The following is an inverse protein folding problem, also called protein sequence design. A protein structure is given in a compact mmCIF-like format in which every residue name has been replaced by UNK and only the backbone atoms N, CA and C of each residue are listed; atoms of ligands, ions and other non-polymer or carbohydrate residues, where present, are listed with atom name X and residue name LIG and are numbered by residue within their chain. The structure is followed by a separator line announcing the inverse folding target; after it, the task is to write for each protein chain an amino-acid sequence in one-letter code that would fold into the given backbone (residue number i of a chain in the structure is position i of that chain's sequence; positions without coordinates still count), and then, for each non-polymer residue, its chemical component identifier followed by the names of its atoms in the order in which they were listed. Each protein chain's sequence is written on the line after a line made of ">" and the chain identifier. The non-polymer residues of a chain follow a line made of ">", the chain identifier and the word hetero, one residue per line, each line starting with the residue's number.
data_IF_789607543757
#
_entry.id   IF_789607543757
#
_cell.length_a   1.000
_cell.length_b   1.000
_cell.length_c   1.000
_cell.angle_alpha   90.00
_cell.angle_beta   90.00
_cell.angle_gamma   90.00
#
_symmetry.space_group_name_H-M   'P 1'
#
loop_
_entity.id
_entity.type
_entity.pdbx_description
1 polymer ?
#
# COMPACT_ATOMS: atom_id res chain seq x y z
N UNK A 1 -4.66 -18.17 0.27
CA UNK A 1 -4.29 -17.10 -0.03
C UNK A 1 -3.20 -16.20 0.62
N UNK A 2 -2.51 -15.75 0.36
CA UNK A 2 -1.69 -15.19 1.37
C UNK A 2 -1.60 -13.33 1.60
N UNK A 3 -1.10 -12.46 2.32
CA UNK A 3 -1.68 -11.69 2.33
C UNK A 3 -1.04 -10.35 1.21
N UNK A 4 0.33 -11.26 0.77
CA UNK A 4 0.62 -10.63 -0.33
C UNK A 4 0.31 -10.97 -2.08
N UNK A 5 0.13 -11.91 -1.99
CA UNK A 5 -1.20 -12.39 -3.14
C UNK A 5 -2.13 -11.88 -3.04
N UNK A 6 -2.61 -11.18 -1.61
CA UNK A 6 -4.25 -10.55 -1.95
C UNK A 6 -3.71 -8.81 -2.51
N UNK A 7 -2.54 -8.57 -1.58
CA UNK A 7 -2.69 -6.70 -2.23
C UNK A 7 -2.10 -7.00 -3.96
N UNK A 8 -1.44 -7.95 -4.37
CA UNK A 8 -1.16 -8.14 -5.59
C UNK A 8 -2.03 -7.78 -6.80
N UNK A 9 -3.49 -8.45 -6.12
CA UNK A 9 -4.54 -8.77 -6.65
C UNK A 9 -5.42 -7.52 -6.97
N UNK A 10 -5.76 -6.60 -5.71
CA UNK A 10 -6.23 -4.90 -5.32
C UNK A 10 -5.66 -4.72 -6.19
N UNK A 11 -3.92 -4.32 -6.47
CA UNK A 11 -3.24 -3.75 -7.01
C UNK A 11 -3.60 -3.75 -8.90
N UNK A 12 -3.50 -5.06 -9.15
CA UNK A 12 -3.65 -5.48 -10.30
C UNK A 12 -5.20 -4.92 -11.13
N UNK A 13 -6.11 -4.95 -10.31
CA UNK A 13 -7.08 -4.20 -10.94
C UNK A 13 -7.83 -3.24 -11.00
N UNK A 14 -6.95 -2.17 -9.92
CA UNK A 14 -7.07 -1.13 -9.64
C UNK A 14 -6.94 0.15 -10.87
N UNK A 15 -8.28 1.19 -10.51
CA UNK A 15 -8.27 2.22 -11.83
C UNK A 15 -7.61 3.51 -11.21
N UNK A 16 -6.71 3.99 -12.16
CA UNK A 16 -5.99 5.14 -11.90
C UNK A 16 -6.65 6.06 -11.96
N UNK A 17 -7.11 6.18 -12.53
CA UNK A 17 -8.32 7.13 -12.23
C UNK A 17 -9.52 7.20 -11.69
N UNK A 18 -10.06 6.67 -10.82
CA UNK A 18 -10.90 6.16 -9.25
C UNK A 18 -10.23 5.01 -8.87
N UNK A 19 -9.51 5.49 -7.43
CA UNK A 19 -8.35 4.86 -6.23
C UNK A 19 -9.00 4.42 -5.47
N UNK A 20 -10.62 5.08 -5.44
CA UNK A 20 -11.06 5.18 -4.18
C UNK A 20 -11.99 3.48 -3.52
N UNK A 21 -12.13 2.82 -4.72
CA UNK A 21 -12.38 1.08 -4.62
C UNK A 21 -10.92 0.91 -4.20
N UNK A 22 -10.12 1.24 -4.39
CA UNK A 22 -8.57 0.12 -4.26
C UNK A 22 -8.42 0.75 -2.72
N UNK A 23 -8.38 2.04 -2.53
CA UNK A 23 -8.40 2.44 -0.82
C UNK A 23 -9.13 2.08 0.18
N UNK A 24 -10.57 1.54 -0.41
CA UNK A 24 -11.58 1.18 0.44
C UNK A 24 -11.37 -0.75 0.56
N UNK A 25 -10.50 -0.98 -0.47
CA UNK A 25 -10.37 -2.32 -0.19
C UNK A 25 -8.83 -2.54 0.60
N UNK A 26 -8.14 -1.68 0.64
CA UNK A 26 -6.94 -1.92 1.54
C UNK A 26 -7.01 -1.58 3.00
N UNK A 27 -8.22 -0.59 3.65
CA UNK A 27 -8.38 -0.10 4.51
C UNK A 27 -8.83 -1.40 5.41
N UNK A 28 -9.50 -2.46 5.35
CA UNK A 28 -9.58 -3.70 6.44
C UNK A 28 -8.35 -4.30 6.54
N UNK A 29 -7.26 -4.15 5.29
CA UNK A 29 -6.12 -5.11 5.51
C UNK A 29 -5.15 -4.39 6.47
N UNK A 30 -5.70 -3.09 6.59
CA UNK A 30 -4.50 -1.68 7.34
C UNK A 30 -5.14 -2.49 8.43
N UNK A 31 -6.04 -2.41 8.87
CA UNK A 31 -6.82 -2.37 10.35
C UNK A 31 -6.58 -3.63 11.20
N UNK A 32 -6.30 -4.63 9.92
CA UNK A 32 -5.85 -6.18 10.59
C UNK A 32 -4.01 -6.03 11.09
N UNK A 33 -3.74 -5.43 9.63
CA UNK A 33 -2.29 -5.76 9.75
C UNK A 33 -1.15 -4.17 10.04
N UNK A 34 -1.93 -3.37 11.05
CA UNK A 34 -1.19 -1.56 11.09
C UNK A 34 -0.08 -1.65 11.07
N UNK A 35 0.75 -2.02 11.55
CA UNK A 35 2.63 -2.57 11.85
C UNK A 35 3.18 -2.98 10.48
N UNK A 36 2.02 -3.69 9.66
CA UNK A 36 3.00 -4.62 8.34
C UNK A 36 3.43 -3.76 6.96
N UNK A 37 4.70 -3.57 6.89
CA UNK A 37 5.17 -2.59 6.26
C UNK A 37 4.68 -2.49 5.03
N UNK A 38 4.59 -3.94 3.86
CA UNK A 38 4.34 -3.63 2.71
C UNK A 38 2.77 -3.84 2.75
N UNK A 39 1.89 -3.70 3.89
CA UNK A 39 0.31 -3.23 3.68
C UNK A 39 0.61 -1.25 3.78
N UNK A 40 0.97 -1.17 4.78
CA UNK A 40 1.75 0.80 5.26
C UNK A 40 2.01 1.49 3.92
N UNK A 41 3.06 0.33 2.87
CA UNK A 41 3.70 1.32 1.62
C UNK A 41 2.40 1.22 0.51
N UNK A 42 1.77 -0.22 0.25
CA UNK A 42 0.23 -0.27 -0.65
C UNK A 42 -0.26 0.88 -0.51
N UNK A 43 -1.08 1.21 0.81
CA UNK A 43 -2.24 1.77 1.40
C UNK A 43 -1.68 3.43 1.13
N UNK A 44 0.26 3.80 1.11
CA UNK A 44 0.81 4.95 0.99
C UNK A 44 0.55 4.91 -0.94
N UNK A 45 1.21 4.24 -1.64
CA UNK A 45 0.69 4.47 -3.06
C UNK A 45 -0.91 4.14 -3.34
N UNK A 46 -1.53 3.83 -2.88
CA UNK A 46 -2.92 4.16 -2.96
C UNK A 46 -3.49 5.60 -3.30
N UNK A 47 -3.38 6.14 -1.90
CA UNK A 47 -3.30 7.89 -1.49
C UNK A 47 -3.10 8.52 -2.42
N UNK A 48 -1.49 8.85 -2.97
CA UNK A 48 -0.53 8.88 -3.92
C UNK A 48 -0.95 9.03 -5.46
N UNK A 49 -1.38 8.24 -5.56
CA UNK A 49 -2.06 7.94 -7.27
C UNK A 49 -3.69 8.48 -7.09
N UNK A 50 -4.27 8.57 -5.78
CA UNK A 50 -5.39 9.34 -5.60
C UNK A 50 -4.83 11.09 -5.85
N UNK A 51 -3.77 11.13 -6.01
CA UNK A 51 -3.32 12.64 -5.60
C UNK A 51 -3.18 13.12 -3.80
N UNK A 52 -3.18 12.66 -3.39
CA UNK A 52 -3.37 12.84 -1.53
C UNK A 52 -2.27 12.44 -0.94
N UNK A 53 -1.21 13.07 -1.29
CA UNK A 53 0.43 13.00 -1.30
C UNK A 53 1.06 13.30 0.11
N UNK A 54 0.12 14.39 0.77
CA UNK A 54 0.28 14.01 2.14
C UNK A 54 0.20 13.63 3.25
N UNK A 55 -1.13 12.17 2.85
CA UNK A 55 -1.70 11.02 3.28
C UNK A 55 -0.88 10.08 3.01
N UNK A 56 -0.20 9.99 1.69
CA UNK A 56 0.45 9.09 1.04
C UNK A 56 2.05 9.00 1.93
N UNK A 57 2.51 10.03 1.96
CA UNK A 57 3.80 10.34 2.84
C UNK A 57 3.68 10.01 3.91
N UNK A 58 2.86 10.36 5.15
CA UNK A 58 2.96 9.81 5.89
C UNK A 58 2.85 8.03 6.35
N UNK A 59 1.93 7.44 5.50
CA UNK A 59 1.93 5.93 5.44
C UNK A 59 3.33 5.62 5.38
N UNK A 60 3.80 5.93 4.15
CA UNK A 60 5.54 5.69 3.58
C UNK A 60 6.23 6.08 4.70
N UNK A 61 6.26 7.09 5.55
CA UNK A 61 7.04 7.06 6.58
C UNK A 61 6.67 5.78 8.06
N UNK A 62 5.95 5.65 8.14
CA UNK A 62 5.14 4.52 8.96
C UNK A 62 5.70 3.16 8.11
N UNK A 63 5.65 2.74 6.87
CA UNK A 63 5.73 1.61 6.49
C UNK A 63 7.82 1.62 6.52
N UNK A 64 8.70 2.36 6.47
CA UNK A 64 9.72 2.79 6.97
C UNK A 64 9.95 2.26 7.98
N UNK A 65 9.20 2.96 8.95
CA UNK A 65 9.51 2.51 10.78
C UNK A 65 9.05 1.34 11.30
N UNK A 66 8.13 0.42 10.27
CA UNK A 66 7.98 -1.10 10.31
C UNK A 66 8.84 -2.20 9.74
N UNK A 67 9.85 -1.22 9.23
CA UNK A 67 11.39 -2.32 8.91
C UNK A 67 10.86 -2.75 7.10
N UNK A 68 10.36 -1.33 6.39
CA UNK A 68 10.41 -1.41 4.54
C UNK A 68 11.84 -0.59 4.74
N UNK A 69 12.93 -1.95 4.51
CA UNK A 69 13.96 -1.37 4.63
C UNK A 69 14.52 -2.53 3.03
N UNK A 70 15.53 -1.59 2.12
CA UNK A 70 16.14 -2.33 1.26
C UNK A 70 16.24 -3.46 0.59
N UNK A 71 15.09 -4.35 0.39
CA UNK A 71 15.19 -5.19 -0.59
C UNK A 71 13.61 -5.37 -0.70
N UNK A 72 12.32 -4.94 0.08
CA UNK A 72 10.81 -4.75 -0.66
C UNK A 72 11.32 -3.41 -1.82
N UNK A 73 11.82 -2.69 -1.77
CA UNK A 73 12.41 -1.47 -2.94
C UNK A 73 12.94 -2.35 -4.09
N UNK A 74 13.81 -2.88 -4.04
CA UNK A 74 14.23 -4.37 -4.62
C UNK A 74 13.09 -4.88 -5.70
N UNK A 75 12.10 -5.49 -4.65
CA UNK A 75 11.35 -6.47 -5.86
C UNK A 75 10.01 -5.53 -6.29
N UNK A 76 9.68 -4.37 -5.74
CA UNK A 76 8.16 -3.56 -6.43
C UNK A 76 8.80 -3.33 -7.66
N UNK A 77 10.45 -3.21 -8.48
CA UNK A 77 10.51 -2.19 -9.45
C UNK A 77 11.36 -3.26 -10.78
N UNK A 78 10.44 -4.81 -10.97
CA UNK A 78 10.63 -4.87 -12.10
C UNK A 78 9.11 -5.29 -12.47
#
# INVERSE_FOLDING_TARGET
>A
MTLDEELDRIFTVRDRNDMQPTIDALLPILAEHPADARVLYEVGGAYDTAGQEQTAQSFYEQALHAGLSGDMLRRCYV
#
